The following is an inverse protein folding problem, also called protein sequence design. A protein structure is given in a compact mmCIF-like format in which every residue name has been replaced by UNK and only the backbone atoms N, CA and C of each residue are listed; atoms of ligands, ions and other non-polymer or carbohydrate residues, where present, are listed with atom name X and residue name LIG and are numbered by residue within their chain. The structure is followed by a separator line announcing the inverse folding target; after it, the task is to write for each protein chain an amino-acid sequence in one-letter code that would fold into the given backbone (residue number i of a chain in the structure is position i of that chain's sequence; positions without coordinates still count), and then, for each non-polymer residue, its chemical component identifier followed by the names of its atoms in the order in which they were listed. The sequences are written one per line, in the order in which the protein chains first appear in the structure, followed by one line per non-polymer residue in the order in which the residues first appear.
data_IF_715374486551
#
_entry.id   IF_715374486551
#
_cell.length_a   1.000
_cell.length_b   1.000
_cell.length_c   1.000
_cell.angle_alpha   90.00
_cell.angle_beta   90.00
_cell.angle_gamma   90.00
#
_symmetry.space_group_name_H-M   'P 1'
#
loop_
_entity.id
_entity.type
_entity.pdbx_description
1 polymer ?
#
# COMPACT_ATOMS: atom_id res chain seq x y z
N UNK A 1 2.72 12.01 12.89
CA UNK A 1 3.62 10.78 13.23
C UNK A 1 2.91 9.65 12.83
N UNK A 2 3.60 8.47 12.14
CA UNK A 2 3.22 7.41 11.72
C UNK A 2 3.52 6.30 12.34
N UNK A 3 2.29 5.58 12.56
CA UNK A 3 2.46 4.43 14.00
C UNK A 3 3.22 3.29 13.70
N UNK A 4 3.64 3.42 15.20
CA UNK A 4 5.38 2.35 15.17
C UNK A 4 4.80 1.16 15.85
N UNK A 5 3.68 0.57 16.25
CA UNK A 5 3.31 -0.76 16.62
C UNK A 5 2.14 -1.21 16.27
N UNK A 6 1.65 -0.23 15.09
CA UNK A 6 0.82 -1.40 14.02
C UNK A 6 1.35 -2.09 13.10
N UNK A 7 0.76 -2.95 12.68
CA UNK A 7 1.09 -3.34 11.00
C UNK A 7 0.32 -2.55 9.90
N UNK A 8 0.95 -2.26 9.54
CA UNK A 8 1.10 -1.24 8.09
C UNK A 8 1.54 -2.54 6.81
N UNK A 9 -0.01 -1.88 5.89
CA UNK A 9 0.27 -2.29 4.43
C UNK A 9 -0.07 -1.35 4.07
N UNK A 10 1.24 -0.53 3.20
CA UNK A 10 1.11 0.05 1.83
C UNK A 10 0.33 -0.86 0.90
N UNK A 11 -0.63 -0.09 -0.03
CA UNK A 11 -1.16 -0.54 -1.76
C UNK A 11 -0.43 0.47 -2.42
N UNK A 12 0.18 0.42 -3.38
CA UNK A 12 0.74 1.05 -4.62
C UNK A 12 0.18 0.67 -6.18
N UNK A 13 -0.72 1.78 -6.40
CA UNK A 13 -0.89 1.90 -8.23
C UNK A 13 0.42 2.29 -8.90
N UNK A 14 0.77 1.43 -9.93
CA UNK A 14 2.19 1.58 -10.38
C UNK A 14 2.23 2.34 -11.67
N UNK A 15 0.81 2.40 -11.98
CA UNK A 15 0.31 3.56 -13.00
C UNK A 15 -0.10 4.68 -12.57
N UNK A 16 -0.18 5.08 -10.89
CA UNK A 16 -0.53 6.42 -10.22
C UNK A 16 -0.04 7.19 -10.98
N UNK A 17 -0.71 8.43 -11.83
CA UNK A 17 -0.32 10.03 -12.05
C UNK A 17 -0.42 10.59 -11.23
N UNK A 18 -1.51 10.71 -9.88
CA UNK A 18 -1.54 11.89 -9.15
C UNK A 18 -1.01 11.71 -8.08
N UNK A 19 -0.60 10.88 -7.29
CA UNK A 19 0.80 10.81 -6.26
C UNK A 19 1.78 10.86 -6.76
N UNK A 20 2.78 11.94 -6.53
CA UNK A 20 4.35 12.10 -6.39
C UNK A 20 4.96 11.32 -6.29
N UNK A 21 5.60 10.59 -7.24
CA UNK A 21 7.02 9.38 -6.65
C UNK A 21 7.68 9.58 -5.29
N UNK A 22 8.29 10.91 -5.17
CA UNK A 22 8.81 11.53 -3.94
C UNK A 22 7.68 10.70 -2.62
N UNK A 23 6.49 11.26 -3.01
CA UNK A 23 5.93 11.00 -1.57
C UNK A 23 5.84 9.55 -1.58
N UNK A 24 5.74 9.05 -2.34
CA UNK A 24 5.62 7.30 -2.32
C UNK A 24 7.05 6.90 -1.75
N UNK A 25 7.96 7.48 -2.15
CA UNK A 25 9.77 7.26 -1.75
C UNK A 25 9.71 7.48 -0.05
N UNK A 26 9.28 8.66 -0.19
CA UNK A 26 9.10 8.72 1.45
C UNK A 26 8.30 8.08 2.55
N UNK A 27 7.04 7.82 2.08
CA UNK A 27 6.04 7.19 2.91
C UNK A 27 6.80 5.58 3.39
N UNK A 28 7.38 4.63 2.15
CA UNK A 28 8.44 3.98 2.35
C UNK A 28 9.48 3.48 3.24
N UNK A 29 10.27 4.79 3.01
CA UNK A 29 11.06 5.60 4.17
C UNK A 29 11.18 5.79 5.47
N UNK A 30 10.01 6.35 5.94
CA UNK A 30 9.11 6.56 7.06
C UNK A 30 8.78 5.12 7.57
N UNK A 31 8.04 4.00 6.71
CA UNK A 31 7.37 3.01 7.13
C UNK A 31 8.37 1.84 6.76
N UNK A 32 9.55 1.45 7.11
CA UNK A 32 10.48 0.46 6.63
C UNK A 32 9.59 -0.63 6.71
N UNK A 33 8.89 -0.92 7.78
CA UNK A 33 8.34 -2.54 8.20
C UNK A 33 6.99 -2.65 7.50
N UNK A 34 6.42 -1.55 6.92
CA UNK A 34 5.05 -1.98 6.15
C UNK A 34 5.53 -2.86 5.27
N UNK A 35 4.60 -4.08 5.15
CA UNK A 35 4.10 -4.89 3.99
C UNK A 35 3.96 -3.61 2.93
N UNK A 36 4.16 -4.55 1.71
CA UNK A 36 4.05 -3.60 0.12
C UNK A 36 3.34 -4.68 -0.79
N UNK A 37 1.99 -3.93 -0.96
CA UNK A 37 1.11 -4.92 -2.58
C UNK A 37 1.76 -3.56 -3.52
N UNK A 38 2.07 -4.15 -4.52
CA UNK A 38 2.06 -3.39 -5.74
C UNK A 38 0.97 -3.59 -6.78
N UNK A 39 0.29 -3.09 -7.58
CA UNK A 39 -0.52 -2.68 -8.09
C UNK A 39 -0.16 -2.63 -10.09
N UNK A 40 0.29 -3.67 -10.90
CA UNK A 40 1.11 -3.18 -12.03
C UNK A 40 -0.32 -3.12 -13.00
N UNK A 41 -0.12 -1.86 -13.42
CA UNK A 41 -1.01 -1.36 -14.73
C UNK A 41 -2.25 -0.36 -13.94
N UNK A 42 -2.12 -0.66 -12.82
CA UNK A 42 -3.17 -0.04 -12.01
C UNK A 42 -3.07 1.52 -11.75
N UNK A 43 -3.91 2.70 -11.97
CA UNK A 43 -3.82 4.14 -11.58
C UNK A 43 -4.39 4.38 -10.05
N UNK A 44 -4.42 5.71 -9.86
CA UNK A 44 -4.92 5.99 -8.44
C UNK A 44 -6.27 5.88 -7.72
N UNK A 45 -7.11 5.49 -8.92
CA UNK A 45 -8.08 4.42 -7.78
C UNK A 45 -8.53 3.09 -7.42
N UNK A 46 -6.95 2.30 -7.44
CA UNK A 46 -6.67 1.35 -6.96
C UNK A 46 -7.88 0.54 -7.32
N UNK A 47 -8.50 0.80 -8.60
CA UNK A 47 -9.32 -0.50 -9.47
C UNK A 47 -8.79 -1.51 -10.08
N UNK A 48 -8.52 -2.52 -9.32
CA UNK A 48 -7.95 -4.04 -9.07
C UNK A 48 -8.91 -5.29 -8.75
N UNK A 49 -9.40 -6.39 -9.86
CA UNK A 49 -9.94 -7.27 -9.13
C UNK A 49 -9.32 -7.75 -8.00
N UNK A 50 -10.09 -8.17 -7.06
CA UNK A 50 -9.38 -8.94 -5.44
C UNK A 50 -8.67 -8.00 -4.76
N UNK A 51 -8.74 -6.47 -4.94
CA UNK A 51 -8.03 -6.23 -3.91
C UNK A 51 -8.14 -5.79 -2.60
N UNK A 52 -9.54 -6.53 -2.50
CA UNK A 52 -10.87 -5.79 -1.53
C UNK A 52 -10.51 -7.29 -0.36
N UNK A 53 -10.38 -8.64 -0.97
CA UNK A 53 -10.26 -9.92 -0.95
C UNK A 53 -8.85 -10.13 -0.14
N UNK A 54 -7.55 -9.42 -1.00
CA UNK A 54 -6.25 -9.32 -0.64
C UNK A 54 -6.47 -8.38 0.50
N UNK A 55 -5.95 -7.44 0.87
CA UNK A 55 -6.47 -6.65 2.10
C UNK A 55 -6.95 -7.19 3.11
N UNK A 56 -8.62 -8.05 3.10
CA UNK A 56 -9.24 -8.46 4.11
C UNK A 56 -8.57 -9.58 4.24
N UNK A 57 -7.65 -10.47 3.61
CA UNK A 57 -7.26 -11.34 3.81
C UNK A 57 -6.05 -11.19 4.70
N UNK A 58 -4.95 -10.17 4.53
CA UNK A 58 -3.86 -9.67 5.10
C UNK A 58 -4.53 -9.26 6.33
N UNK A 59 -5.60 -8.19 7.03
CA UNK A 59 -5.98 -7.94 8.07
C UNK A 59 -6.60 -9.32 8.91
N UNK A 60 -7.03 -10.71 8.29
CA UNK A 60 -7.56 -11.79 9.14
C UNK A 60 -6.15 -12.35 9.02
N UNK A 61 -5.19 -12.13 8.85
CA UNK A 61 -3.83 -12.91 8.98
C UNK A 61 -2.92 -12.13 9.96
N UNK A 62 -2.91 -11.12 10.58
CA UNK A 62 -2.70 -10.73 11.87
C UNK A 62 -2.71 -11.21 12.81
N UNK A 63 -1.65 -11.14 13.91
CA UNK A 63 -2.01 -11.80 14.97
C UNK A 63 -2.51 -11.44 16.03
#
# INVERSE_FOLDING_TARGET
AFPEQAAVLIVEAMADTIVHPNSRAALRQELPQAELVELAGVGHGLLSPGLCEQVVGWLDALP
#
